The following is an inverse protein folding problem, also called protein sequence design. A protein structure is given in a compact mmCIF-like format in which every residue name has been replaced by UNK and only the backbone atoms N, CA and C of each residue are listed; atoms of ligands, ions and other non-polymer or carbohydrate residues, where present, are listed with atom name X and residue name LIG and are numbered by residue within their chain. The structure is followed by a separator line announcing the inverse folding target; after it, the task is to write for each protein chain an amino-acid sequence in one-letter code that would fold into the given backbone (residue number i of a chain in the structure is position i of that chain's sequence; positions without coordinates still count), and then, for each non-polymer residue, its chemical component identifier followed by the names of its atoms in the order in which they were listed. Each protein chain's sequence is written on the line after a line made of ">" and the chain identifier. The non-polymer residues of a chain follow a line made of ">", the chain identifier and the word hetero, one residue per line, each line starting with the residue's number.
data_IF_676757380449
#
_entry.id   IF_676757380449
#
_cell.length_a   1.000
_cell.length_b   1.000
_cell.length_c   1.000
_cell.angle_alpha   90.00
_cell.angle_beta   90.00
_cell.angle_gamma   90.00
#
_symmetry.space_group_name_H-M   'P 1'
#
loop_
_entity.id
_entity.type
_entity.pdbx_description
1 polymer ?
#
# COMPACT_ATOMS: atom_id res chain seq x y z
N UNK A 1 9.44 0.00 1.37
CA UNK A 1 8.14 0.50 1.76
C UNK A 1 8.29 0.59 3.07
N UNK A 2 7.46 1.69 3.83
CA UNK A 2 7.32 1.31 5.40
C UNK A 2 5.98 1.50 5.39
N UNK A 3 5.06 0.27 5.85
CA UNK A 3 3.65 0.01 5.59
C UNK A 3 2.96 1.00 6.89
N UNK A 4 3.61 1.78 7.64
CA UNK A 4 3.14 2.93 8.77
C UNK A 4 2.13 4.03 8.18
N UNK A 5 1.80 4.96 8.64
CA UNK A 5 1.55 6.01 7.96
C UNK A 5 2.44 7.13 8.22
N UNK A 6 3.82 6.53 7.71
CA UNK A 6 5.19 6.95 7.75
C UNK A 6 6.11 6.44 8.81
N UNK A 7 6.98 7.36 8.73
CA UNK A 7 8.36 6.92 10.16
C UNK A 7 7.26 8.04 11.48
N UNK A 8 7.79 7.13 12.37
CA UNK A 8 7.82 7.91 13.91
C UNK A 8 7.99 9.14 13.80
N UNK A 9 7.98 10.27 14.33
CA UNK A 9 8.82 11.38 14.94
C UNK A 9 9.01 11.20 16.43
N UNK A 10 9.74 12.03 16.72
CA UNK A 10 10.34 12.08 17.82
C UNK A 10 9.38 11.69 19.04
N UNK A 11 8.41 11.93 18.77
CA UNK A 11 7.43 12.10 19.77
C UNK A 11 6.47 10.20 20.06
N UNK A 12 6.99 9.79 19.02
CA UNK A 12 6.09 8.23 18.10
C UNK A 12 4.92 8.27 17.57
N UNK A 13 4.58 9.61 17.10
CA UNK A 13 3.51 9.91 16.80
C UNK A 13 3.62 9.90 15.37
N UNK A 14 2.80 9.85 14.17
CA UNK A 14 2.27 9.31 12.74
C UNK A 14 1.92 10.83 12.20
N UNK A 15 2.64 11.54 11.19
CA UNK A 15 2.20 12.77 10.78
C UNK A 15 1.96 12.58 9.31
N UNK A 16 2.02 11.31 8.32
CA UNK A 16 1.54 11.25 7.43
C UNK A 16 0.20 11.51 7.27
N UNK A 17 -0.48 12.25 6.13
CA UNK A 17 -1.89 12.02 6.02
C UNK A 17 -2.65 11.01 5.36
N UNK A 18 -3.29 11.23 4.82
CA UNK A 18 -4.11 9.73 4.34
C UNK A 18 -3.90 10.25 2.54
N UNK A 19 -4.05 11.24 2.11
CA UNK A 19 -3.75 11.70 0.86
C UNK A 19 -1.92 11.18 0.86
N UNK A 20 -0.96 11.80 1.47
CA UNK A 20 0.48 11.81 1.28
C UNK A 20 0.43 9.70 1.56
N UNK A 21 0.21 8.85 2.05
CA UNK A 21 0.33 7.93 2.05
C UNK A 21 -0.10 7.11 0.96
N UNK A 22 -1.73 7.08 0.63
CA UNK A 22 -2.21 7.03 -0.81
C UNK A 22 -1.33 7.03 -2.09
N UNK A 23 -0.58 8.36 -2.33
CA UNK A 23 0.35 8.89 -3.06
C UNK A 23 1.38 8.37 -3.18
N UNK A 24 2.13 8.11 -2.18
CA UNK A 24 2.96 6.53 -1.96
C UNK A 24 2.83 5.70 -2.67
N UNK A 25 1.78 5.17 -2.05
CA UNK A 25 0.86 3.24 -2.20
C UNK A 25 0.51 3.15 -4.03
N UNK A 26 0.55 4.76 -4.77
CA UNK A 26 -0.16 4.90 -6.35
C UNK A 26 1.12 4.49 -6.90
N UNK A 27 2.29 4.26 -6.34
CA UNK A 27 3.74 3.85 -7.12
C UNK A 27 4.02 2.48 -6.91
N UNK A 28 3.22 1.91 -6.51
CA UNK A 28 3.08 0.20 -6.12
C UNK A 28 1.82 -0.58 -7.10
N UNK A 29 0.76 0.02 -7.14
CA UNK A 29 -0.36 0.31 -8.03
C UNK A 29 -0.02 0.60 -9.57
N UNK A 30 0.94 1.70 -9.73
CA UNK A 30 1.10 1.99 -10.86
C UNK A 30 2.15 1.17 -11.99
N UNK A 31 2.97 0.43 -10.90
CA UNK A 31 4.23 -0.68 -11.03
C UNK A 31 3.08 -2.02 -11.63
N UNK A 32 1.90 -2.43 -10.82
CA UNK A 32 1.41 -3.71 -10.82
C UNK A 32 2.11 -4.78 -9.91
N UNK A 33 2.42 -4.21 -8.80
CA UNK A 33 3.56 -5.40 -7.57
C UNK A 33 2.33 -5.56 -6.62
N UNK A 34 1.15 -4.76 -6.57
CA UNK A 34 0.64 -5.32 -5.20
C UNK A 34 -0.89 -5.93 -5.81
N UNK A 35 -1.45 -7.12 -4.71
CA UNK A 35 -2.89 -7.44 -4.35
C UNK A 35 -3.23 -7.15 -3.60
N UNK A 36 -2.57 -6.77 -1.86
CA UNK A 36 -3.44 -6.83 -0.98
C UNK A 36 -3.44 -5.55 -0.20
N UNK A 37 -3.67 -4.91 0.22
CA UNK A 37 -3.33 -3.42 0.99
C UNK A 37 -3.66 -3.76 1.78
N UNK A 38 -3.44 -2.78 2.83
CA UNK A 38 -4.01 -2.17 4.17
C UNK A 38 -3.14 -0.92 4.86
N UNK A 39 -3.53 -1.20 6.40
CA UNK A 39 -2.43 -0.17 7.15
C UNK A 39 -1.50 -0.80 8.48
N UNK A 40 -0.66 0.06 9.20
CA UNK A 40 -0.06 -0.65 9.95
C UNK A 40 0.03 1.02 11.24
N UNK A 41 1.23 1.06 12.24
CA UNK A 41 0.69 1.85 12.87
C UNK A 41 0.73 3.46 12.23
N UNK A 42 0.29 4.03 13.28
CA UNK A 42 -0.40 5.45 12.72
C UNK A 42 -1.32 5.55 11.58
N UNK A 43 -1.84 4.06 10.87
CA UNK A 43 -3.28 4.10 10.16
C UNK A 43 -4.47 4.59 10.38
N UNK A 44 -5.35 5.22 9.87
CA UNK A 44 -6.68 5.96 9.96
C UNK A 44 -8.14 4.92 9.04
N UNK A 45 -8.99 4.52 9.76
CA UNK A 45 -10.35 4.84 8.73
C UNK A 45 -9.66 5.15 7.15
N UNK A 46 -9.30 7.15 7.57
CA UNK A 46 -9.18 7.89 6.57
C UNK A 46 -8.63 7.37 5.71
N UNK A 47 -7.25 6.81 6.24
CA UNK A 47 -6.15 6.19 5.42
C UNK A 47 -6.65 5.30 4.59
N UNK A 48 -7.53 4.27 4.77
CA UNK A 48 -7.96 3.06 4.13
C UNK A 48 -8.90 3.51 3.59
N UNK A 49 -9.48 4.37 3.58
CA UNK A 49 -10.76 5.06 2.44
C UNK A 49 -9.89 5.49 1.61
N UNK A 50 -9.32 6.33 1.19
CA UNK A 50 -8.20 6.73 0.49
C UNK A 50 -7.54 6.02 -0.21
N UNK A 51 -6.91 5.13 0.50
CA UNK A 51 -6.19 4.30 -0.16
C UNK A 51 -7.44 3.26 -1.04
N UNK A 52 -8.51 3.03 -0.36
CA UNK A 52 -9.77 2.07 -1.38
C UNK A 52 -10.32 3.40 -2.15
N UNK A 53 -10.29 4.02 -2.14
CA UNK A 53 -11.10 5.07 -3.20
C UNK A 53 -9.65 4.57 -4.52
N UNK A 54 -8.43 5.49 -4.14
CA UNK A 54 -7.47 4.99 -5.28
C UNK A 54 -7.43 3.89 -5.72
N UNK A 55 -7.96 3.02 -5.17
CA UNK A 55 -7.47 1.19 -5.80
C UNK A 55 -8.87 1.11 -6.90
N UNK A 56 -9.60 1.83 -7.05
CA UNK A 56 -11.31 2.03 -7.74
C UNK A 56 -10.54 1.78 -9.05
N UNK A 57 -9.67 2.19 -9.31
CA UNK A 57 -8.86 2.73 -11.23
C UNK A 57 -8.02 1.54 -11.39
N UNK A 58 -7.50 0.63 -10.25
CA UNK A 58 -6.53 -0.33 -10.73
C UNK A 58 -7.29 -1.94 -10.61
N UNK A 59 -6.52 -2.74 -11.38
CA UNK A 59 -6.73 -4.20 -11.20
C UNK A 59 -5.62 -4.98 -10.36
N UNK A 60 -5.96 -5.79 -9.61
CA UNK A 60 -4.92 -6.54 -8.69
C UNK A 60 -3.93 -7.33 -10.13
N UNK A 61 -2.91 -7.53 -9.19
CA UNK A 61 -1.57 -8.32 -10.49
C UNK A 61 -2.15 -9.47 -10.84
N UNK A 62 -1.80 -9.92 -12.12
CA UNK A 62 -2.04 -11.01 -12.33
C UNK A 62 -0.90 -12.34 -11.67
N UNK A 63 -1.50 -13.59 -11.16
CA UNK A 63 -0.68 -14.38 -11.62
C UNK A 63 -0.63 -14.99 -12.72
N UNK A 64 0.57 -15.53 -13.33
CA UNK A 64 0.72 -16.61 -14.67
C UNK A 64 1.60 -17.57 -13.86
N UNK A 65 0.90 -18.82 -14.54
CA UNK A 65 1.15 -20.02 -14.32
C UNK A 65 3.24 -20.18 -14.06
N UNK A 66 3.77 -19.79 -14.99
CA UNK A 66 5.32 -19.49 -15.29
C UNK A 66 5.85 -18.88 -13.83
N UNK A 67 4.96 -17.90 -12.82
CA UNK A 67 5.34 -17.72 -11.55
C UNK A 67 5.47 -18.74 -10.38
N UNK A 68 4.83 -19.60 -10.68
CA UNK A 68 4.85 -20.34 -9.64
C UNK A 68 5.66 -21.67 -9.61
N UNK A 69 6.68 -21.99 -10.65
CA UNK A 69 7.73 -22.52 -10.80
C UNK A 69 9.00 -21.94 -9.68
N UNK A 70 9.02 -21.05 -10.57
CA UNK A 70 10.12 -19.96 -9.55
C UNK A 70 9.99 -19.94 -7.97
N UNK A 71 8.97 -20.02 -7.41
CA UNK A 71 8.32 -20.55 -5.60
C UNK A 71 8.62 -21.81 -5.70
N UNK A 72 8.92 -22.47 -6.33
CA UNK A 72 9.20 -23.72 -5.74
C UNK A 72 10.86 -24.50 -5.97
N UNK A 73 11.71 -23.43 -5.89
CA UNK A 73 13.36 -23.68 -6.24
C UNK A 73 13.95 -22.74 -4.19
#
# INVERSE_FOLDING_TARGET
>A
AHPNAGLPNAFGDYDQTPYQMAEQIKEYLDRGLVNIIGGCCGSTPEHIKAIAELTKDYKPRKFIFSDIERVQL
#
